data_IF_828413781459
#
_entry.id   IF_828413781459
#
_cell.length_a   1.000
_cell.length_b   1.000
_cell.length_c   1.000
_cell.angle_alpha   90.00
_cell.angle_beta   90.00
_cell.angle_gamma   90.00
#
_symmetry.space_group_name_H-M   'P 1'
#
loop_
_entity.id
_entity.type
_entity.pdbx_description
1 polymer ?
#
# COMPACT_ATOMS: atom_id res chain seq x y z
N UNK A 1 -14.42 -9.63 0.00
CA UNK A 1 -12.71 -9.25 -0.62
C UNK A 1 -13.38 -9.50 -1.99
N UNK A 2 -14.47 -10.17 -2.30
CA UNK A 2 -14.95 -10.52 -3.41
C UNK A 2 -15.66 -9.21 -4.01
N UNK A 3 -16.94 -8.83 -3.03
CA UNK A 3 -17.35 -6.92 -3.22
C UNK A 3 -16.54 -6.25 -3.65
N UNK A 4 -15.14 -5.93 -3.06
CA UNK A 4 -14.59 -5.27 -3.13
C UNK A 4 -13.99 -5.67 -4.76
N UNK A 5 -13.50 -6.40 -5.24
CA UNK A 5 -13.16 -6.96 -6.62
C UNK A 5 -14.65 -6.78 -7.74
N UNK A 6 -16.06 -7.13 -7.05
CA UNK A 6 -16.67 -6.78 -7.59
C UNK A 6 -17.47 -5.19 -8.26
N UNK A 7 -17.24 -4.29 -7.08
CA UNK A 7 -17.19 -3.51 -7.42
C UNK A 7 -16.04 -2.52 -8.26
N UNK A 8 -14.56 -2.59 -7.76
CA UNK A 8 -13.41 -1.54 -8.34
C UNK A 8 -12.85 -2.66 -9.71
N UNK A 9 -13.34 -3.78 -9.85
CA UNK A 9 -12.48 -4.55 -11.01
C UNK A 9 -10.84 -4.78 -11.10
N UNK A 10 -10.14 -3.64 -12.61
CA UNK A 10 -9.00 -4.01 -12.10
C UNK A 10 -8.10 -2.71 -11.52
N UNK A 11 -9.05 -1.75 -10.83
CA UNK A 11 -9.02 -0.46 -10.24
C UNK A 11 -7.89 -0.44 -8.73
N UNK A 12 -7.65 -1.71 -8.51
CA UNK A 12 -7.25 -2.30 -7.36
C UNK A 12 -6.22 -2.67 -7.46
N UNK A 13 -5.06 -2.79 -6.43
CA UNK A 13 -4.02 -3.18 -5.86
C UNK A 13 -3.46 -3.07 -4.77
N UNK A 14 -2.41 -3.81 -4.49
CA UNK A 14 -1.84 -3.82 -3.42
C UNK A 14 -0.32 -2.70 -3.87
N UNK A 15 -0.01 -1.90 -2.72
CA UNK A 15 1.27 -1.52 -2.64
C UNK A 15 2.30 -1.55 -0.72
N UNK A 16 3.15 -2.48 -0.87
CA UNK A 16 3.43 -2.90 0.40
C UNK A 16 4.77 -2.76 0.42
N UNK A 17 5.13 -2.19 1.75
CA UNK A 17 6.96 -2.19 2.25
C UNK A 17 7.24 -3.83 2.33
N UNK A 18 6.88 -4.46 1.42
CA UNK A 18 7.81 -5.73 1.93
C UNK A 18 7.38 -6.40 0.42
N UNK A 19 5.78 -6.73 -0.24
CA UNK A 19 6.08 -7.57 -1.48
C UNK A 19 5.93 -6.84 -2.33
N UNK A 20 6.71 -6.79 -3.16
CA UNK A 20 6.68 -6.27 -4.49
C UNK A 20 7.64 -4.59 -4.30
N UNK A 21 8.50 -4.87 -3.40
CA UNK A 21 9.27 -4.14 -3.03
C UNK A 21 10.93 -4.66 -3.33
N UNK A 22 11.69 -4.17 -4.18
CA UNK A 22 12.92 -4.36 -4.67
C UNK A 22 13.78 -5.07 -3.35
N UNK A 23 13.91 -4.21 -2.25
CA UNK A 23 14.90 -4.28 -0.90
C UNK A 23 14.34 -5.58 -0.44
N UNK A 24 12.97 -6.20 -0.55
CA UNK A 24 12.34 -7.25 0.11
C UNK A 24 11.95 -8.68 -0.26
N UNK A 25 11.97 -8.05 -1.62
CA UNK A 25 11.12 -9.22 -2.86
C UNK A 25 11.77 -8.82 -4.08
N UNK A 26 13.05 -9.12 -4.00
CA UNK A 26 13.99 -8.76 -5.51
C UNK A 26 13.43 -10.05 -7.13
N UNK A 27 12.92 -11.30 -6.62
CA UNK A 27 12.75 -12.15 -7.15
C UNK A 27 10.95 -12.24 -7.30
N UNK A 28 10.03 -11.01 -6.72
CA UNK A 28 8.76 -11.07 -6.99
C UNK A 28 7.96 -12.09 -6.30
N UNK A 29 8.41 -13.10 -5.21
CA UNK A 29 8.04 -14.27 -4.85
C UNK A 29 6.81 -13.81 -4.14
N UNK A 30 7.10 -12.62 -3.16
CA UNK A 30 6.13 -12.84 -2.14
C UNK A 30 4.81 -11.99 -2.35
N UNK A 31 5.41 -10.79 -3.79
CA UNK A 31 4.03 -10.78 -4.79
C UNK A 31 3.27 -11.95 -5.35
N UNK A 32 4.00 -12.78 -5.92
CA UNK A 32 3.19 -13.67 -6.85
C UNK A 32 2.44 -14.82 -5.76
N UNK A 33 2.78 -14.57 -4.68
CA UNK A 33 2.28 -15.76 -3.49
C UNK A 33 1.04 -15.13 -3.15
N UNK A 34 1.25 -13.34 -3.00
CA UNK A 34 0.05 -12.44 -2.53
C UNK A 34 -0.80 -12.33 -3.62
N UNK A 35 -0.77 -12.19 -5.06
CA UNK A 35 -1.76 -12.29 -5.63
C UNK A 35 -2.39 -13.46 -6.12
N UNK A 36 -1.79 -14.82 -6.06
CA UNK A 36 -2.21 -15.77 -5.95
C UNK A 36 -3.08 -16.47 -4.99
N UNK A 37 -3.01 -15.65 -3.57
CA UNK A 37 -4.08 -15.80 -2.50
C UNK A 37 -4.74 -14.72 -2.32
N UNK A 38 -5.10 -13.42 -2.70
CA UNK A 38 -5.89 -13.29 -2.71
C UNK A 38 -6.47 -11.83 -4.30
N UNK A 39 -5.77 -12.58 -5.11
CA UNK A 39 -6.26 -12.64 -6.61
C UNK A 39 -6.44 -10.65 -6.97
N UNK A 40 -5.62 -9.92 -6.37
CA UNK A 40 -5.20 -9.08 -6.66
C UNK A 40 -3.81 -8.19 -7.19
N UNK A 41 -3.38 -7.45 -8.02
CA UNK A 41 -1.82 -7.17 -8.21
C UNK A 41 -1.51 -6.81 -7.05
N UNK A 42 -0.04 -6.95 -6.97
CA UNK A 42 0.77 -6.09 -6.92
C UNK A 42 1.49 -5.41 -7.16
N UNK A 43 1.56 -4.45 -6.73
CA UNK A 43 2.87 -2.75 -7.12
C UNK A 43 4.03 -3.43 -7.38
N UNK A 44 4.53 -3.58 -8.60
CA UNK A 44 6.04 -3.56 -7.42
C UNK A 44 7.43 -2.31 -7.71
N UNK A 45 8.20 -1.43 -6.93
CA UNK A 45 8.44 -0.55 -6.65
C UNK A 45 10.32 -0.47 -6.09
N UNK A 46 10.68 0.68 -6.13
CA UNK A 46 12.18 0.57 -6.01
C UNK A 46 12.37 0.92 -4.70
N UNK A 47 11.15 2.40 -4.26
CA UNK A 47 11.85 2.97 -3.28
C UNK A 47 10.55 3.01 -1.83
N UNK A 48 10.49 2.50 -0.69
CA UNK A 48 10.05 2.66 0.27
C UNK A 48 9.06 3.47 0.82
N UNK A 49 7.87 3.78 0.98
CA UNK A 49 7.21 4.47 1.09
C UNK A 49 7.70 4.80 2.96
N UNK A 50 7.66 6.12 2.93
CA UNK A 50 7.17 6.94 2.82
C UNK A 50 7.80 7.43 1.27
N UNK A 51 8.46 7.48 1.27
CA UNK A 51 9.60 7.88 -0.18
C UNK A 51 8.78 7.37 -1.33
N UNK A 52 9.79 7.70 -2.28
CA UNK A 52 9.67 7.49 -4.13
C UNK A 52 8.30 8.36 -4.35
N UNK A 53 8.04 8.25 -5.78
CA UNK A 53 6.79 9.20 -6.82
C UNK A 53 5.79 8.15 -6.80
N UNK A 54 4.96 8.60 -7.44
CA UNK A 54 3.56 7.45 -7.68
C UNK A 54 3.72 7.59 -8.91
N UNK A 55 5.16 7.37 -9.97
CA UNK A 55 5.02 6.92 -11.56
C UNK A 55 5.02 5.42 -11.98
N UNK A 56 4.78 4.53 -10.82
CA UNK A 56 4.44 3.33 -11.16
C UNK A 56 3.41 3.02 -10.63
N UNK A 57 2.78 3.95 -9.66
CA UNK A 57 1.16 3.46 -9.57
C UNK A 57 0.12 4.19 -10.56
N UNK A 58 0.55 5.35 -10.88
CA UNK A 58 -0.46 6.21 -12.37
C UNK A 58 0.15 5.11 -13.15
N UNK A 59 0.94 4.12 -13.73
CA UNK A 59 1.44 3.76 -14.84
C UNK A 59 0.46 2.78 -15.00
N UNK A 60 0.34 2.12 -13.50
CA UNK A 60 -0.68 1.06 -13.14
C UNK A 60 -2.11 1.12 -13.75
N UNK A 61 -2.59 1.67 -13.07
CA UNK A 61 -3.74 2.47 -13.08
C UNK A 61 -4.33 3.57 -14.84
N UNK A 62 -3.12 4.02 -15.13
CA UNK A 62 -3.44 4.82 -16.38
C UNK A 62 -3.96 6.53 -15.61
N UNK A 63 -3.91 6.85 -15.09
CA UNK A 63 -4.76 7.82 -14.61
C UNK A 63 -3.46 8.53 -13.56
N UNK A 64 -3.74 10.61 -13.39
CA UNK A 64 -3.11 10.96 -12.22
C UNK A 64 -3.09 10.55 -11.05
N UNK A 65 -2.36 11.39 -10.01
CA UNK A 65 -2.05 11.14 -8.83
C UNK A 65 -3.39 11.70 -8.13
N UNK A 66 -4.43 12.40 -8.75
CA UNK A 66 -5.03 13.29 -8.19
C UNK A 66 -6.39 12.65 -8.37
N UNK A 67 -6.40 11.02 -8.96
CA UNK A 67 -7.88 10.45 -9.39
C UNK A 67 -6.87 9.23 -8.44
N UNK A 68 -6.47 8.97 -7.62
CA UNK A 68 -5.58 7.81 -7.23
C UNK A 68 -6.32 8.15 -4.86
N UNK A 69 -6.49 6.81 -4.86
CA UNK A 69 -6.80 6.62 -3.62
C UNK A 69 -5.95 5.64 -2.73
N UNK A 70 -5.30 6.01 -1.36
CA UNK A 70 -4.69 5.38 -0.69
C UNK A 70 -5.20 5.08 0.21
N UNK A 71 -5.38 3.67 1.09
CA UNK A 71 -6.05 3.14 1.71
C UNK A 71 -4.80 2.20 2.42
N UNK A 72 -4.86 2.96 3.81
CA UNK A 72 -3.95 2.01 4.36
C UNK A 72 -4.31 2.01 6.11
N UNK A 73 -3.19 1.22 6.85
CA UNK A 73 -3.36 1.59 8.38
C UNK A 73 -2.72 2.55 9.47
N UNK A 74 -0.99 2.45 8.43
CA UNK A 74 -0.07 3.29 8.97
C UNK A 74 0.31 4.72 8.50
N UNK A 75 0.02 5.60 9.67
CA UNK A 75 0.05 7.20 9.30
C UNK A 75 1.29 7.48 8.70
N UNK A 76 2.22 7.20 9.58
CA UNK A 76 3.71 7.43 8.70
C UNK A 76 3.91 6.89 7.74
N UNK A 77 3.61 5.63 7.15
CA UNK A 77 4.07 5.24 5.26
C UNK A 77 2.68 5.58 4.76
N UNK A 78 1.61 4.51 4.81
CA UNK A 78 0.58 4.48 3.72
C UNK A 78 -0.15 6.06 3.22
N UNK A 79 -0.42 6.92 4.43
CA UNK A 79 -1.22 8.18 4.69
C UNK A 79 0.39 9.51 3.99
N UNK A 80 1.20 9.20 4.81
CA UNK A 80 2.52 10.39 4.03
C UNK A 80 2.64 9.89 2.79
N UNK A 81 2.70 8.60 2.49
CA UNK A 81 3.42 8.17 0.67
C UNK A 81 2.10 8.64 0.22
N UNK A 82 0.91 8.71 0.84
CA UNK A 82 -0.52 9.07 -0.33
C UNK A 82 -0.52 10.74 -0.23
N UNK A 83 -0.31 11.46 0.43
CA UNK A 83 -0.50 12.52 1.20
C UNK A 83 0.92 13.66 0.23
N UNK A 84 1.96 12.98 0.42
CA UNK A 84 3.24 13.51 -0.48
C UNK A 84 2.95 13.46 -2.18
N UNK A 85 2.15 12.36 -2.44
CA UNK A 85 1.95 11.89 -4.28
C UNK A 85 0.80 12.68 -4.52
N UNK A 86 -0.44 13.02 -3.88
CA UNK A 86 -1.27 13.63 -4.20
C UNK A 86 -2.54 12.63 -4.22
N UNK A 87 -2.61 11.97 -3.65
CA UNK A 87 -3.30 10.84 -3.49
C UNK A 87 -4.83 11.26 -2.49
N UNK A 88 -6.06 11.04 -2.52
CA UNK A 88 -6.82 10.95 -1.51
C UNK A 88 -6.59 9.57 -0.54
N UNK A 89 -6.28 9.65 0.86
CA UNK A 89 -5.90 9.49 1.62
C UNK A 89 -7.36 8.49 2.62
N UNK A 90 -7.58 7.44 2.94
CA UNK A 90 -7.98 6.68 3.85
C UNK A 90 -7.36 6.24 4.78
N UNK A 91 -7.52 6.77 6.21
CA UNK A 91 -6.88 5.74 7.19
C UNK A 91 -7.80 5.03 7.51
N UNK A 92 -7.17 3.16 7.87
CA UNK A 92 -7.82 2.66 8.37
C UNK A 92 -7.27 1.86 10.18
N UNK A 93 -8.57 1.24 10.35
CA UNK A 93 -8.19 0.66 11.81
C UNK A 93 -7.07 -0.63 11.20
N UNK A 94 -5.91 -0.88 11.93
CA UNK A 94 -5.03 -1.69 11.58
C UNK A 94 -5.94 -3.41 12.17
N UNK A 95 -5.81 -4.65 11.03
CA UNK A 95 -6.57 -5.63 11.04
C UNK A 95 -6.03 -6.36 12.31
N UNK A 96 -4.59 -6.55 12.92
CA UNK A 96 -4.27 -6.41 13.92
C UNK A 96 -2.86 -6.17 14.68
N UNK A 97 -2.71 -5.63 15.72
CA UNK A 97 -1.33 -5.23 16.13
C UNK A 97 -0.53 -5.94 17.02
N UNK A 98 -0.59 -7.20 17.06
CA UNK A 98 -0.26 -8.71 18.12
C UNK A 98 1.20 -8.80 17.82
N UNK A 99 1.27 -8.51 16.12
CA UNK A 99 2.71 -9.20 15.14
C UNK A 99 3.48 -7.76 15.27
N UNK A 100 3.13 -6.59 15.43
CA UNK A 100 3.78 -5.46 15.41
C UNK A 100 4.99 -4.77 16.54
N UNK A 101 6.46 -4.79 15.49
CA UNK A 101 6.95 -4.37 16.47
C UNK A 101 6.44 -3.01 17.37
N UNK A 102 7.67 -2.89 18.56
CA UNK A 102 6.66 -2.12 19.91
C UNK A 102 7.01 -0.14 18.99
N UNK A 103 8.23 -0.06 18.84
CA UNK A 103 8.30 1.39 17.73
C UNK A 103 6.84 1.17 16.96
N UNK A 104 6.21 0.59 16.33
CA UNK A 104 5.25 0.54 15.14
C UNK A 104 4.50 0.97 15.93
N UNK A 105 4.07 0.11 17.16
CA UNK A 105 3.11 0.21 18.50
C UNK A 105 2.67 1.89 18.79
N UNK A 106 3.56 2.29 19.26
CA UNK A 106 4.11 3.72 19.66
C UNK A 106 3.72 4.94 18.74
N UNK A 107 4.11 4.68 17.65
CA UNK A 107 4.04 5.73 16.68
C UNK A 107 2.33 6.25 15.99
N UNK A 108 1.46 4.88 16.37
CA UNK A 108 0.52 4.51 15.95
C UNK A 108 -1.09 5.66 16.31
N UNK A 109 -0.56 5.63 18.13
CA UNK A 109 -1.04 7.06 18.48
C UNK A 109 -0.25 8.07 18.99
N UNK A 110 -0.10 9.09 18.30
CA UNK A 110 0.74 10.28 18.84
C UNK A 110 -0.15 10.73 20.01
N UNK A 111 -0.02 10.60 21.16
CA UNK A 111 -0.75 11.65 22.28
C UNK A 111 -1.15 12.56 21.85
N UNK A 112 -2.61 12.97 22.20
CA UNK A 112 -3.27 14.46 22.64
C UNK A 112 -2.45 15.16 23.25
#
# INVERSE_FOLDING_TARGET
MDQCKSLFGNNIAVYSNSAGLDEYDPDGRKSRILERAIGIKVIKHRVKKPAGTAEEIEKQFGCESSRLIMVGDRPFTDIVYGNRNGFLTILTEPVSCAEEPLIVQQVRFPED
#
